data_IF_719157580618
#
_entry.id   IF_719157580618
#
_cell.length_a   1.000
_cell.length_b   1.000
_cell.length_c   1.000
_cell.angle_alpha   90.00
_cell.angle_beta   90.00
_cell.angle_gamma   90.00
#
_symmetry.space_group_name_H-M   'P 1'
#
loop_
_entity.id
_entity.type
_entity.pdbx_description
1 polymer ?
#
# COMPACT_ATOMS: atom_id res chain seq x y z
N UNK A 1 -43.41 18.49 -21.79
CA UNK A 1 -41.78 19.18 -21.53
C UNK A 1 -41.54 18.98 -20.41
N UNK A 2 -42.52 18.51 -19.44
CA UNK A 2 -41.62 18.47 -18.33
C UNK A 2 -41.05 17.10 -18.21
N UNK A 3 -41.63 15.89 -19.15
CA UNK A 3 -41.04 14.70 -18.51
C UNK A 3 -39.03 14.57 -18.84
N UNK A 4 -38.86 15.38 -19.71
CA UNK A 4 -37.46 15.11 -20.17
C UNK A 4 -36.31 15.96 -19.04
N UNK A 5 -36.97 16.52 -18.21
CA UNK A 5 -36.24 17.08 -17.21
C UNK A 5 -36.41 16.90 -15.77
N UNK A 6 -37.05 15.84 -15.89
CA UNK A 6 -36.86 14.39 -14.55
C UNK A 6 -36.17 13.68 -14.86
N UNK A 7 -35.80 13.31 -16.10
CA UNK A 7 -35.13 12.44 -16.40
C UNK A 7 -33.45 12.72 -16.16
N UNK A 8 -32.85 14.13 -16.99
CA UNK A 8 -31.78 14.63 -16.21
C UNK A 8 -31.36 14.23 -15.01
N UNK A 9 -32.11 15.02 -14.33
CA UNK A 9 -32.20 14.84 -12.94
C UNK A 9 -32.00 13.50 -11.95
N UNK A 10 -33.09 12.73 -12.95
CA UNK A 10 -32.35 11.30 -11.77
C UNK A 10 -30.76 10.73 -12.64
N UNK A 11 -30.36 10.53 -13.74
CA UNK A 11 -29.31 10.62 -14.25
C UNK A 11 -28.16 10.96 -13.57
N UNK A 12 -28.05 12.97 -13.54
CA UNK A 12 -27.52 13.41 -12.77
C UNK A 12 -26.86 13.05 -11.00
N UNK A 13 -27.93 12.65 -10.71
CA UNK A 13 -27.78 12.03 -8.99
C UNK A 13 -27.10 10.71 -9.11
N UNK A 14 -27.28 9.63 -10.09
CA UNK A 14 -26.81 8.32 -10.14
C UNK A 14 -25.68 8.29 -10.96
N UNK A 15 -25.04 9.46 -11.18
CA UNK A 15 -23.64 9.51 -11.80
C UNK A 15 -22.90 10.33 -10.83
N UNK A 16 -23.34 11.17 -10.01
CA UNK A 16 -23.05 11.66 -8.84
C UNK A 16 -22.69 10.61 -7.64
N UNK A 17 -23.65 9.85 -7.70
CA UNK A 17 -23.75 8.99 -6.35
C UNK A 17 -22.03 7.80 -6.71
N UNK A 18 -22.41 7.22 -8.12
CA UNK A 18 -21.45 6.63 -8.70
C UNK A 18 -19.67 7.03 -8.79
N UNK A 19 -19.93 8.50 -8.76
CA UNK A 19 -18.44 9.11 -8.88
C UNK A 19 -17.86 9.48 -7.43
N UNK A 20 -18.93 9.82 -6.60
CA UNK A 20 -18.57 9.53 -4.49
C UNK A 20 -17.94 8.62 -4.58
N UNK A 21 -18.97 7.29 -4.60
CA UNK A 21 -18.14 5.82 -4.61
C UNK A 21 -16.76 5.58 -5.12
N UNK A 22 -16.70 5.67 -6.61
CA UNK A 22 -15.19 5.72 -7.10
C UNK A 22 -14.04 6.66 -6.12
N UNK A 23 -14.41 7.47 -6.05
CA UNK A 23 -13.72 8.62 -5.13
C UNK A 23 -13.49 8.03 -3.52
N UNK A 24 -14.29 7.34 -2.80
CA UNK A 24 -14.41 7.18 -1.70
C UNK A 24 -12.99 5.69 -1.46
N UNK A 25 -13.98 4.60 -1.96
CA UNK A 25 -12.75 3.71 -2.42
C UNK A 25 -11.26 3.76 -3.10
N UNK A 26 -11.69 4.82 -4.00
CA UNK A 26 -9.79 5.24 -4.20
C UNK A 26 -9.19 5.96 -2.67
N UNK A 27 -9.63 6.53 -1.82
CA UNK A 27 -9.14 7.13 -0.57
C UNK A 27 -8.73 5.79 0.38
N UNK A 28 -10.27 4.98 0.23
CA UNK A 28 -9.41 4.12 1.47
C UNK A 28 -8.49 3.07 0.85
N UNK A 29 -8.61 2.21 -0.49
CA UNK A 29 -7.69 1.45 -0.57
C UNK A 29 -6.21 2.16 -0.71
N UNK A 30 -5.65 3.64 -0.98
CA UNK A 30 -4.49 4.38 -0.79
C UNK A 30 -4.49 4.35 0.54
N UNK A 31 -5.16 4.84 1.61
CA UNK A 31 -4.60 4.88 3.05
C UNK A 31 -4.64 3.10 3.73
N UNK A 32 -4.92 2.38 2.66
CA UNK A 32 -4.69 0.94 3.31
C UNK A 32 -3.25 0.03 3.10
N UNK A 33 -2.83 0.81 1.90
CA UNK A 33 -1.96 0.50 1.44
C UNK A 33 -0.79 1.08 1.62
N UNK A 34 -1.29 2.55 2.32
CA UNK A 34 -0.21 3.28 2.84
C UNK A 34 0.36 2.60 4.45
N UNK A 35 -0.73 2.23 5.00
CA UNK A 35 -0.53 1.48 6.40
C UNK A 35 0.42 0.40 6.25
N UNK A 36 0.38 -0.41 5.44
CA UNK A 36 0.47 -1.91 5.16
C UNK A 36 1.87 -1.48 4.61
N UNK A 37 2.21 -0.73 3.87
CA UNK A 37 3.23 -0.39 3.22
C UNK A 37 4.59 0.09 4.46
N UNK A 38 3.97 0.52 5.34
CA UNK A 38 4.41 0.93 6.70
C UNK A 38 4.97 0.04 7.78
N UNK A 39 3.76 -0.46 7.91
CA UNK A 39 4.03 -1.76 8.48
C UNK A 39 4.48 -3.08 7.93
N UNK A 40 4.84 -3.26 6.73
CA UNK A 40 5.94 -3.88 6.15
C UNK A 40 7.32 -3.22 6.55
N UNK A 41 7.37 -2.19 6.12
CA UNK A 41 8.54 -1.30 6.24
C UNK A 41 9.38 -1.18 7.44
N UNK A 42 8.89 -0.90 8.53
CA UNK A 42 9.07 -1.08 10.29
C UNK A 42 9.43 -2.23 10.23
N UNK A 43 8.68 -3.21 9.89
CA UNK A 43 9.10 -5.18 10.43
C UNK A 43 10.03 -5.15 9.18
N UNK A 44 10.29 -4.91 8.31
CA UNK A 44 11.63 -5.17 7.24
C UNK A 44 12.76 -4.43 7.74
N UNK A 45 12.55 -3.14 8.06
CA UNK A 45 13.64 -2.40 9.62
C UNK A 45 14.00 -3.55 10.53
N UNK A 46 13.48 -3.77 10.99
CA UNK A 46 13.30 -4.82 12.29
C UNK A 46 14.45 -5.51 12.08
N UNK A 47 13.80 -6.53 11.02
CA UNK A 47 14.29 -8.05 11.06
C UNK A 47 16.10 -7.51 9.96
N UNK A 48 16.26 -6.54 9.54
CA UNK A 48 17.56 -5.85 8.78
C UNK A 48 18.02 -5.95 10.28
N UNK A 49 17.67 -5.10 11.05
CA UNK A 49 18.48 -4.71 12.46
C UNK A 49 18.50 -5.61 13.22
N UNK A 50 17.73 -6.27 13.41
CA UNK A 50 18.18 -7.84 13.89
C UNK A 50 19.19 -8.78 13.45
N UNK A 51 19.47 -8.72 11.80
CA UNK A 51 20.26 -9.82 11.25
C UNK A 51 21.61 -8.94 11.73
N UNK A 52 21.86 -7.37 11.60
CA UNK A 52 22.99 -6.31 11.64
C UNK A 52 23.44 -6.86 13.04
N UNK A 53 22.63 -6.81 14.22
CA UNK A 53 22.98 -7.02 15.21
C UNK A 53 23.14 -8.63 15.60
N UNK A 54 22.69 -9.85 15.31
CA UNK A 54 23.29 -10.99 15.43
C UNK A 54 24.30 -11.53 14.42
N UNK A 55 25.00 -10.79 13.67
CA UNK A 55 25.84 -10.98 12.92
C UNK A 55 27.11 -10.11 13.14
N UNK A 56 27.76 -9.42 13.95
CA UNK A 56 28.29 -8.34 14.41
C UNK A 56 29.11 -7.29 13.93
N UNK A 57 27.71 -6.94 13.04
CA UNK A 57 28.01 -5.79 11.98
C UNK A 57 27.36 -5.65 10.82
N UNK A 58 27.42 -4.32 9.98
CA UNK A 58 26.53 -4.29 8.27
C UNK A 58 27.45 -5.36 7.46
N UNK A 59 28.71 -5.28 7.51
CA UNK A 59 29.97 -5.43 6.64
C UNK A 59 29.75 -7.08 7.11
N UNK A 60 29.53 -8.01 7.85
CA UNK A 60 29.42 -8.74 8.49
C UNK A 60 28.04 -9.73 7.69
N UNK A 61 26.88 -9.18 8.21
CA UNK A 61 25.77 -9.38 7.60
C UNK A 61 26.22 -9.72 6.15
N UNK A 62 26.03 -8.64 5.60
CA UNK A 62 26.28 -9.05 3.99
C UNK A 62 27.19 -10.29 3.79
N UNK A 63 28.26 -10.29 3.80
CA UNK A 63 29.51 -11.02 3.69
C UNK A 63 28.27 -12.48 4.28
N UNK A 64 28.25 -12.79 4.99
CA UNK A 64 27.41 -13.82 5.73
C UNK A 64 25.88 -14.32 4.46
N UNK A 65 25.33 -13.52 4.20
CA UNK A 65 24.40 -13.48 3.36
C UNK A 65 24.62 -13.55 1.90
N UNK A 66 26.04 -13.16 1.22
CA UNK A 66 26.71 -13.56 0.10
C UNK A 66 27.04 -14.52 0.47
N UNK A 67 27.64 -15.76 1.30
CA UNK A 67 28.50 -16.69 1.76
C UNK A 67 27.91 -17.98 1.39
N UNK A 68 26.12 -17.79 2.43
CA UNK A 68 24.71 -18.50 2.54
C UNK A 68 24.14 -18.83 0.91
N UNK A 69 24.33 -17.60 0.30
CA UNK A 69 23.71 -17.62 -1.02
C UNK A 69 24.63 -18.54 -2.08
N UNK A 70 25.81 -17.93 -2.08
CA UNK A 70 26.97 -18.51 -2.63
C UNK A 70 27.24 -20.36 -2.25
N UNK A 71 26.81 -20.73 -0.81
CA UNK A 71 26.88 -21.97 -0.56
C UNK A 71 28.65 -22.14 -0.28
N UNK A 72 29.64 -20.97 0.17
CA UNK A 72 31.23 -21.07 0.76
C UNK A 72 31.01 -20.79 2.37
#
# INVERSE_FOLDING_TARGET
MADMTRIGRKTGAAVAEKSNVSTEVSKVSITFVAILGVAVGVWSLACIVGGLIASGGPLQFVGDWFRAVSGM
#
